data_IF_494911251975
#
_entry.id   IF_494911251975
#
_cell.length_a   1.000
_cell.length_b   1.000
_cell.length_c   1.000
_cell.angle_alpha   90.00
_cell.angle_beta   90.00
_cell.angle_gamma   90.00
#
_symmetry.space_group_name_H-M   'P 1'
#
loop_
_entity.id
_entity.type
_entity.pdbx_description
1 polymer ?
#
# COMPACT_ATOMS: atom_id res chain seq x y z
N UNK A 1 6.16 -1.44 3.51
CA UNK A 1 6.38 -2.27 2.73
C UNK A 1 8.06 -1.12 2.45
N UNK A 2 8.16 -0.68 2.51
CA UNK A 2 9.81 0.94 2.59
C UNK A 2 9.41 1.38 4.15
N UNK A 3 10.67 1.64 4.69
CA UNK A 3 11.15 1.99 5.72
C UNK A 3 10.50 3.69 5.81
N UNK A 4 9.87 3.93 6.54
CA UNK A 4 9.25 5.54 6.79
C UNK A 4 10.06 6.40 6.68
N UNK A 5 10.10 7.64 5.34
CA UNK A 5 11.48 8.83 5.79
C UNK A 5 10.10 9.89 5.19
N UNK A 6 9.08 10.10 5.47
CA UNK A 6 8.01 11.00 4.82
C UNK A 6 8.21 11.61 3.13
N UNK A 7 9.07 11.41 2.89
CA UNK A 7 9.42 11.48 1.30
C UNK A 7 10.57 11.21 0.68
N UNK A 8 10.18 10.01 0.11
CA UNK A 8 11.58 9.20 -0.84
C UNK A 8 11.31 9.29 -2.02
N UNK A 9 12.64 10.70 -2.35
CA UNK A 9 12.63 11.75 -4.11
C UNK A 9 13.88 10.64 -4.20
N UNK A 10 14.38 9.66 -4.34
CA UNK A 10 15.74 9.40 -4.87
C UNK A 10 15.68 7.57 -4.51
N UNK A 11 15.85 6.67 -5.77
CA UNK A 11 16.00 5.64 -4.77
C UNK A 11 17.62 5.13 -4.21
N UNK A 12 18.19 5.60 -3.99
CA UNK A 12 18.81 5.32 -2.86
C UNK A 12 18.61 5.01 -1.43
N UNK A 13 17.26 6.45 -1.77
CA UNK A 13 16.30 6.38 -0.02
C UNK A 13 15.37 4.64 0.57
N UNK A 14 15.33 4.06 -0.85
CA UNK A 14 14.48 2.64 -0.94
C UNK A 14 14.92 1.97 0.28
N UNK A 15 14.46 1.23 1.00
CA UNK A 15 14.98 -0.17 2.17
C UNK A 15 13.51 -0.18 2.57
N UNK A 16 13.85 -2.18 2.39
CA UNK A 16 12.35 -2.56 2.50
C UNK A 16 12.51 -2.85 3.89
N UNK A 17 11.49 -2.61 4.80
CA UNK A 17 11.10 -2.93 5.98
C UNK A 17 11.76 -4.56 6.56
N UNK A 18 11.62 -5.00 7.14
CA UNK A 18 12.03 -6.44 7.58
C UNK A 18 10.91 -7.15 7.47
N UNK A 19 11.40 -8.76 7.10
CA UNK A 19 9.91 -9.58 6.60
C UNK A 19 9.03 -9.30 5.42
N UNK A 20 9.43 -7.97 4.64
CA UNK A 20 9.06 -7.38 3.29
C UNK A 20 8.79 -8.68 2.53
N UNK A 21 10.03 -9.01 2.28
CA UNK A 21 10.38 -9.76 1.06
C UNK A 21 9.82 -11.30 1.36
N UNK A 22 9.60 -11.65 2.59
CA UNK A 22 9.18 -13.31 3.03
C UNK A 22 7.51 -12.95 2.76
N UNK A 23 6.98 -11.80 3.60
CA UNK A 23 5.39 -11.60 3.14
C UNK A 23 4.94 -11.66 1.50
N UNK A 24 5.68 -11.09 1.35
CA UNK A 24 5.82 -11.08 -0.58
C UNK A 24 5.58 -12.25 -0.91
N UNK A 25 6.76 -13.19 -0.67
CA UNK A 25 6.96 -14.44 -1.47
C UNK A 25 5.83 -15.10 -0.67
N UNK A 26 4.78 -15.48 0.64
CA UNK A 26 4.27 -16.06 1.13
C UNK A 26 2.59 -15.33 0.02
N UNK A 27 2.46 -14.31 -0.09
CA UNK A 27 1.45 -13.84 -1.13
C UNK A 27 1.17 -14.21 -1.81
N UNK A 28 2.28 -14.67 -2.99
CA UNK A 28 2.48 -14.77 -4.62
C UNK A 28 2.61 -16.28 -4.54
N UNK A 29 2.76 -16.79 -3.28
CA UNK A 29 2.87 -18.32 -3.32
C UNK A 29 1.30 -19.45 -3.31
N UNK A 30 0.74 -18.67 -2.62
CA UNK A 30 -0.65 -18.58 -2.57
C UNK A 30 -1.91 -18.12 -2.96
N UNK A 31 -1.26 -17.39 -4.09
CA UNK A 31 -1.36 -17.05 -5.67
C UNK A 31 -2.56 -15.93 -5.53
N UNK A 32 -1.88 -15.16 -4.77
CA UNK A 32 -2.37 -13.50 -4.81
C UNK A 32 -1.68 -12.15 -5.52
N UNK A 33 -2.46 -11.72 -6.48
CA UNK A 33 -1.95 -11.08 -6.99
C UNK A 33 -1.23 -9.42 -5.96
N UNK A 34 -0.14 -9.22 -6.28
CA UNK A 34 0.22 -8.26 -5.38
C UNK A 34 0.39 -6.90 -5.86
N UNK A 35 -0.61 -5.83 -5.63
CA UNK A 35 -0.41 -3.95 -5.83
C UNK A 35 0.07 -3.00 -5.02
N UNK A 36 0.53 -2.28 -5.47
CA UNK A 36 1.35 -0.65 -4.73
C UNK A 36 0.03 0.34 -5.11
N UNK A 37 -0.31 0.71 -3.99
CA UNK A 37 -1.32 1.67 -4.11
C UNK A 37 -0.87 3.01 -3.22
N UNK A 38 -0.41 4.00 -4.22
CA UNK A 38 0.39 4.90 -2.93
C UNK A 38 -0.17 6.61 -3.06
N UNK A 39 -0.24 7.24 -1.92
CA UNK A 39 -0.32 8.83 -2.08
C UNK A 39 1.03 9.33 -2.56
N UNK A 40 1.38 9.74 -3.48
CA UNK A 40 3.06 10.76 -3.78
C UNK A 40 1.96 12.36 -3.75
N UNK A 41 1.58 12.78 -2.71
CA UNK A 41 1.81 14.03 -2.43
C UNK A 41 2.96 14.99 -2.60
N UNK A 42 3.93 14.44 -2.34
CA UNK A 42 5.61 15.86 -2.64
C UNK A 42 5.20 15.79 -3.91
N UNK A 43 4.66 14.99 -4.94
CA UNK A 43 4.79 15.84 -6.09
C UNK A 43 4.02 16.98 -6.39
N UNK A 44 3.01 16.82 -6.07
CA UNK A 44 1.61 18.41 -5.98
C UNK A 44 2.57 19.35 -5.44
N UNK A 45 3.39 19.21 -3.97
CA UNK A 45 3.64 20.19 -3.27
C UNK A 45 5.51 20.75 -3.72
N UNK A 46 5.43 19.94 -4.90
CA UNK A 46 7.19 20.49 -5.80
C UNK A 46 8.46 19.86 -5.13
N UNK A 47 7.88 18.67 -4.14
CA UNK A 47 9.44 18.02 -3.49
C UNK A 47 9.87 17.30 -4.25
N UNK A 48 9.08 16.46 -5.05
CA UNK A 48 9.51 15.28 -6.19
C UNK A 48 8.88 15.53 -7.51
N UNK A 49 9.22 15.08 -8.61
CA UNK A 49 8.92 15.09 -9.91
C UNK A 49 8.65 13.63 -9.73
N UNK A 50 7.00 13.41 -11.29
CA UNK A 50 6.92 11.92 -11.03
C UNK A 50 7.63 11.17 -11.94
N UNK A 51 8.97 11.55 -12.29
CA UNK A 51 9.96 10.71 -12.65
C UNK A 51 10.97 10.20 -11.73
N UNK A 52 11.08 10.85 -10.11
CA UNK A 52 11.83 10.56 -9.16
C UNK A 52 10.79 9.86 -8.87
N UNK A 53 9.98 9.74 -8.85
CA UNK A 53 8.52 8.70 -7.48
C UNK A 53 8.49 7.38 -8.89
N UNK A 54 9.08 7.50 -10.06
CA UNK A 54 8.82 6.42 -10.86
C UNK A 54 9.96 5.64 -10.60
N UNK A 55 11.37 6.52 -10.86
CA UNK A 55 12.43 5.33 -10.40
C UNK A 55 12.55 5.37 -8.91
N UNK A 56 12.13 5.96 -7.80
CA UNK A 56 11.68 5.04 -6.44
C UNK A 56 11.04 3.68 -6.48
N UNK A 57 10.25 3.47 -7.30
CA UNK A 57 9.25 2.83 -7.83
C UNK A 57 10.05 1.20 -8.23
N UNK A 58 10.87 1.95 -9.55
CA UNK A 58 11.52 0.74 -10.36
C UNK A 58 12.81 0.34 -9.01
N UNK A 59 13.28 1.01 -8.51
CA UNK A 59 14.33 0.15 -7.31
C UNK A 59 13.49 -0.33 -5.59
N UNK A 60 11.96 -0.10 -6.32
CA UNK A 60 11.55 -1.02 -5.28
C UNK A 60 11.47 -2.47 -5.95
N UNK A 61 10.95 -2.38 -7.58
CA UNK A 61 10.83 -3.53 -7.87
C UNK A 61 12.01 -4.45 -8.36
N UNK A 62 13.07 -3.72 -8.25
CA UNK A 62 14.98 -4.58 -8.43
C UNK A 62 14.98 -5.21 -6.73
N UNK A 63 14.39 -4.53 -5.94
CA UNK A 63 14.98 -5.15 -3.99
C UNK A 63 13.64 -6.06 -4.28
N UNK A 64 12.76 -6.20 -5.05
CA UNK A 64 11.60 -7.27 -4.88
C UNK A 64 12.16 -8.86 -5.93
N UNK A 65 12.81 -7.83 -6.98
CA UNK A 65 13.43 -9.15 -8.05
C UNK A 65 13.79 -9.88 -7.64
N UNK A 66 15.33 -9.61 -6.70
CA UNK A 66 16.23 -10.03 -6.03
C UNK A 66 15.70 -11.73 -5.80
N UNK A 67 14.44 -11.37 -4.80
CA UNK A 67 14.19 -12.68 -4.36
C UNK A 67 12.66 -13.41 -5.28
N UNK A 68 12.83 -13.27 -6.36
CA UNK A 68 11.98 -13.75 -7.65
C UNK A 68 10.63 -13.31 -7.79
N UNK A 69 10.31 -11.91 -6.92
CA UNK A 69 9.03 -11.97 -6.84
C UNK A 69 9.26 -10.38 -7.75
N UNK A 70 7.61 -10.35 -8.56
CA UNK A 70 7.06 -9.00 -9.17
C UNK A 70 5.53 -8.40 -8.62
N UNK A 71 5.49 -6.87 -8.11
CA UNK A 71 4.44 -6.92 -8.27
C UNK A 71 3.11 -6.87 -9.33
N UNK A 72 2.07 -7.19 -9.50
CA UNK A 72 1.49 -7.20 -10.79
C UNK A 72 1.10 -5.76 -10.81
N UNK A 73 1.19 -4.68 -10.40
CA UNK A 73 1.18 -3.44 -10.92
C UNK A 73 1.27 -2.45 -9.74
N UNK A 74 2.19 -1.07 -10.08
CA UNK A 74 2.65 0.25 -9.07
C UNK A 74 1.53 1.21 -9.39
N UNK A 75 0.57 1.85 -8.61
CA UNK A 75 -0.31 3.00 -8.92
C UNK A 75 0.27 4.27 -7.86
N UNK A 76 0.24 5.34 -8.47
CA UNK A 76 0.26 6.39 -7.20
C UNK A 76 -0.92 7.55 -7.64
N UNK A 77 -0.82 8.42 -6.92
CA UNK A 77 -1.65 9.41 -6.79
C UNK A 77 -0.76 10.43 -6.62
N UNK A 78 -0.51 11.88 -7.47
CA UNK A 78 0.61 12.99 -7.21
C UNK A 78 -0.42 14.11 -6.81
N UNK A 79 -1.75 13.92 -6.76
CA UNK A 79 -2.63 15.10 -6.15
C UNK A 79 -2.62 15.74 -4.94
N UNK A 80 -2.66 16.31 -4.40
CA UNK A 80 -3.03 16.86 -2.76
C UNK A 80 -4.58 18.11 -2.60
N UNK A 81 -5.34 17.59 -2.49
CA UNK A 81 -6.91 18.35 -2.35
C UNK A 81 -6.59 19.84 -2.53
N UNK A 82 -5.56 20.26 -1.68
CA UNK A 82 -5.36 21.90 -1.32
C UNK A 82 -4.77 22.57 -1.94
N UNK A 83 -4.18 21.77 -2.87
CA UNK A 83 -2.95 22.58 -3.98
C UNK A 83 -3.84 22.23 -5.71
N UNK A 84 -3.64 20.87 -5.65
CA UNK A 84 -3.98 20.48 -7.32
C UNK A 84 -5.70 19.91 -7.40
N UNK A 85 -6.64 20.48 -6.36
CA UNK A 85 -7.93 20.16 -5.98
C UNK A 85 -8.09 18.67 -6.02
N UNK A 86 -9.65 18.32 -6.26
CA UNK A 86 -9.87 16.85 -5.57
C UNK A 86 -9.36 15.75 -7.10
N UNK A 87 -8.83 14.69 -7.10
CA UNK A 87 -9.52 13.79 -7.72
C UNK A 87 -9.91 12.62 -7.06
N UNK A 88 -10.17 11.10 -7.84
CA UNK A 88 -10.41 10.08 -7.82
C UNK A 88 -9.65 8.98 -7.27
N UNK A 89 -8.20 9.32 -7.41
CA UNK A 89 -6.82 8.74 -7.23
C UNK A 89 -6.56 8.44 -6.25
N UNK A 90 -6.58 9.85 -4.76
CA UNK A 90 -5.96 9.68 -3.97
C UNK A 90 -6.63 9.24 -2.61
N UNK A 91 -6.32 8.22 -2.15
CA UNK A 91 -6.77 7.45 -1.07
C UNK A 91 -7.28 8.39 -0.21
N UNK A 92 -8.92 8.30 0.39
CA UNK A 92 -9.45 6.92 0.34
C UNK A 92 -10.02 6.65 -0.94
N UNK A 93 -10.22 7.50 -2.09
CA UNK A 93 -10.40 7.51 -3.02
C UNK A 93 -9.96 6.19 -4.01
N UNK A 94 -11.17 5.63 -4.71
CA UNK A 94 -10.26 4.09 -5.39
C UNK A 94 -9.88 4.09 -6.52
N UNK A 95 -9.48 5.67 -7.48
CA UNK A 95 -9.24 5.11 -9.07
C UNK A 95 -8.13 4.77 -8.93
N UNK A 96 -6.85 4.62 -7.99
CA UNK A 96 -5.71 3.89 -8.20
C UNK A 96 -6.18 2.25 -8.44
N UNK A 97 -7.26 1.64 -7.22
CA UNK A 97 -7.87 0.38 -7.81
C UNK A 97 -8.67 0.46 -9.25
N UNK A 98 -9.09 0.74 -9.88
CA UNK A 98 -9.78 1.18 -10.44
C UNK A 98 -9.19 1.23 -11.78
N UNK A 99 -7.68 1.47 -11.72
CA UNK A 99 -6.80 1.40 -12.72
C UNK A 99 -6.47 -0.38 -12.50
N UNK A 100 -6.50 -0.48 -11.81
CA UNK A 100 -5.78 -2.04 -12.00
C UNK A 100 -7.40 -2.83 -12.66
N UNK A 101 -8.25 -2.58 -12.15
CA UNK A 101 -9.46 -3.52 -12.55
C UNK A 101 -9.71 -3.31 -14.07
N UNK A 102 -9.76 -2.29 -14.68
CA UNK A 102 -8.82 -2.53 -16.20
C UNK A 102 -8.41 -3.35 -17.31
N UNK A 103 -7.10 -3.68 -15.91
CA UNK A 103 -6.55 -4.90 -16.78
C UNK A 103 -6.52 -6.60 -16.03
N UNK A 104 -6.40 -6.02 -14.49
CA UNK A 104 -6.70 -7.86 -13.77
C UNK A 104 -8.37 -7.80 -13.38
N UNK A 105 -8.22 -9.06 -13.97
CA UNK A 105 -9.83 -9.66 -12.67
C UNK A 105 -9.42 -9.59 -11.21
N UNK A 106 -9.55 -8.71 -10.89
CA UNK A 106 -9.91 -8.58 -8.99
C UNK A 106 -10.70 -8.88 -8.62
N UNK A 107 -10.77 -9.82 -7.47
CA UNK A 107 -12.25 -9.81 -6.55
C UNK A 107 -11.93 -9.13 -5.16
N UNK A 108 -12.36 -8.13 -5.56
CA UNK A 108 -12.24 -7.16 -4.39
C UNK A 108 -12.89 -7.68 -2.91
N UNK A 109 -14.05 -8.26 -2.77
CA UNK A 109 -14.70 -8.84 -1.85
C UNK A 109 -13.42 -10.01 -1.00
N UNK A 110 -13.07 -10.36 -1.65
CA UNK A 110 -11.81 -11.47 -1.06
C UNK A 110 -10.37 -10.84 -1.37
N UNK A 111 -10.32 -9.71 -1.40
CA UNK A 111 -8.67 -8.70 -1.48
C UNK A 111 -8.58 -7.95 -0.11
N UNK A 112 -7.43 -7.76 -0.04
CA UNK A 112 -7.28 -7.10 1.57
C UNK A 112 -5.75 -5.56 0.69
N UNK A 113 -6.36 -4.76 1.53
CA UNK A 113 -5.41 -3.81 1.72
C UNK A 113 -4.59 -3.48 2.79
N UNK A 114 -2.98 -3.75 2.75
CA UNK A 114 -2.48 -3.84 3.88
C UNK A 114 -1.37 -2.20 4.21
N UNK A 115 -1.87 -1.04 5.06
CA UNK A 115 -1.50 0.21 4.78
C UNK A 115 -1.30 0.33 6.05
N UNK A 116 -0.42 1.60 7.18
CA UNK A 116 0.11 2.07 7.97
C UNK A 116 -1.11 3.42 8.01
N UNK A 117 -1.49 3.83 6.68
CA UNK A 117 -2.67 5.27 7.46
C UNK A 117 -3.84 5.03 6.96
N UNK A 118 -4.90 5.56 8.09
CA UNK A 118 -6.34 5.71 7.96
C UNK A 118 -6.80 5.72 6.62
N UNK A 119 -6.38 6.84 5.90
CA UNK A 119 -6.48 6.83 4.60
C UNK A 119 -6.68 5.10 3.58
N UNK A 120 -5.74 4.13 4.03
CA UNK A 120 -5.95 3.04 3.27
C UNK A 120 -6.97 2.01 3.66
N UNK A 121 -7.37 2.60 4.98
CA UNK A 121 -8.66 1.81 5.90
C UNK A 121 -10.01 2.00 5.27
N UNK A 122 -9.65 3.64 5.03
CA UNK A 122 -10.62 3.97 3.98
C UNK A 122 -10.87 3.64 2.59
N UNK A 123 -9.99 3.37 2.01
CA UNK A 123 -9.73 2.70 0.64
C UNK A 123 -10.24 1.26 0.79
N UNK A 124 -9.86 0.54 1.73
CA UNK A 124 -10.21 -1.22 2.07
C UNK A 124 -11.73 -0.93 2.02
N UNK A 125 -12.35 -0.16 2.79
CA UNK A 125 -13.65 0.10 3.17
C UNK A 125 -14.48 0.36 1.75
N UNK A 126 -14.38 1.38 1.14
CA UNK A 126 -14.52 1.81 -0.02
C UNK A 126 -14.46 1.10 -1.47
N UNK A 127 -13.88 0.22 -1.37
CA UNK A 127 -14.05 -1.32 -2.36
C UNK A 127 -14.45 -2.69 -1.94
N UNK A 128 -14.89 -2.17 -0.81
CA UNK A 128 -15.33 -3.89 0.16
C UNK A 128 -14.00 -4.34 0.53
N UNK A 129 -13.06 -4.37 0.47
CA UNK A 129 -11.99 -5.25 1.05
C UNK A 129 -12.01 -5.21 2.50
N UNK A 130 -10.72 -6.24 3.02
CA UNK A 130 -10.57 -6.00 4.16
C UNK A 130 -9.58 -5.23 4.54
N UNK A 131 -9.93 -4.38 5.65
CA UNK A 131 -8.54 -3.34 5.34
C UNK A 131 -7.42 -3.64 6.94
N UNK A 132 -6.16 -3.74 6.79
CA UNK A 132 -5.32 -4.66 7.92
C UNK A 132 -4.42 -2.80 8.08
N UNK A 133 -4.63 -2.69 9.15
CA UNK A 133 -3.40 -1.77 9.70
C UNK A 133 -2.32 -2.00 10.08
N UNK A 134 -1.15 -2.07 9.51
CA UNK A 134 0.25 -2.27 10.71
C UNK A 134 0.76 -0.98 11.06
N UNK A 135 1.55 -1.61 12.06
CA UNK A 135 2.16 -0.75 12.88
C UNK A 135 3.35 0.29 13.00
N UNK A 136 3.70 -0.52 11.82
CA UNK A 136 5.02 -0.61 11.23
C UNK A 136 4.83 1.59 10.55
N UNK A 137 6.03 2.48 9.95
CA UNK A 137 5.39 3.80 9.66
C UNK A 137 4.43 4.42 10.67
N UNK A 138 3.49 4.85 10.03
CA UNK A 138 2.58 5.97 11.06
C UNK A 138 1.47 4.70 11.58
N UNK A 139 1.38 3.85 11.42
CA UNK A 139 -0.07 3.02 12.07
C UNK A 139 0.30 2.70 13.97
N UNK A 140 1.53 3.05 14.40
CA UNK A 140 1.39 3.03 15.48
C UNK A 140 0.77 4.77 16.24
N UNK A 141 0.87 5.69 15.41
CA UNK A 141 0.35 6.86 15.64
C UNK A 141 -0.76 6.69 15.52
N UNK A 142 -1.26 6.44 13.96
CA UNK A 142 -2.62 6.58 13.59
C UNK A 142 -3.61 5.44 14.59
N UNK A 143 -3.57 4.27 15.38
CA UNK A 143 -4.07 3.70 16.25
C UNK A 143 -4.63 4.34 17.34
N UNK A 144 -3.36 4.71 18.17
CA UNK A 144 -3.91 5.66 18.84
C UNK A 144 -4.70 6.38 18.90
N UNK A 145 -5.25 7.26 17.66
CA UNK A 145 -6.29 8.22 16.91
C UNK A 145 -7.56 7.47 16.49
N UNK A 146 -7.65 6.05 16.49
CA UNK A 146 -8.44 5.73 16.50
C UNK A 146 -9.91 6.20 16.91
N UNK A 147 -10.98 6.71 16.49
CA UNK A 147 -12.40 6.88 16.51
C UNK A 147 -12.76 5.42 17.85
N UNK A 148 -13.90 5.91 18.52
CA UNK A 148 -14.91 4.69 19.67
C UNK A 148 -15.54 3.94 18.53
N UNK A 149 -15.62 3.83 17.21
CA UNK A 149 -16.40 3.41 16.07
C UNK A 149 -15.95 3.68 15.15
N UNK A 150 -15.57 2.12 14.12
CA UNK A 150 -15.01 2.29 12.70
C UNK A 150 -13.33 2.29 12.64
N UNK A 151 -12.93 1.79 11.82
CA UNK A 151 -11.24 1.19 11.96
C UNK A 151 -11.20 0.27 11.10
N UNK A 152 -9.72 -0.42 10.98
CA UNK A 152 -9.20 -1.30 10.31
C UNK A 152 -10.12 -2.81 11.02
N UNK A 153 -10.22 -3.74 10.16
CA UNK A 153 -10.84 -4.87 10.63
C UNK A 153 -9.28 -5.60 11.38
N UNK A 154 -8.73 -5.34 11.25
CA UNK A 154 -7.14 -5.97 11.77
C UNK A 154 -6.06 -5.08 12.09
N UNK A 155 -5.67 -5.29 13.32
CA UNK A 155 -4.17 -4.18 13.24
C UNK A 155 -3.12 -5.24 13.91
N UNK A 156 -1.68 -4.99 12.92
CA UNK A 156 -1.01 -6.15 13.65
C UNK A 156 0.27 -5.00 13.44
N UNK A 157 1.60 -6.12 13.68
CA UNK A 157 2.20 -5.25 13.85
C UNK A 157 3.14 -5.01 12.77
N UNK A 158 3.41 -5.59 11.93
CA UNK A 158 3.90 -5.21 10.45
C UNK A 158 3.18 -6.42 9.33
N UNK A 159 4.07 -6.29 8.05
CA UNK A 159 3.29 -6.86 6.88
C UNK A 159 3.66 -7.87 6.81
N UNK A 160 4.34 -8.69 7.70
CA UNK A 160 4.73 -10.27 7.98
C UNK A 160 3.65 -10.60 8.78
N UNK A 161 3.37 -10.25 9.67
CA UNK A 161 2.04 -10.59 10.68
C UNK A 161 0.38 -10.28 9.66
N UNK A 162 0.72 -9.58 8.59
CA UNK A 162 -0.27 -8.80 7.56
C UNK A 162 -0.86 -9.87 6.82
N UNK A 163 -0.15 -10.43 6.47
CA UNK A 163 0.37 -11.48 5.15
C UNK A 163 0.07 -13.07 5.98
N UNK A 164 0.92 -13.84 7.21
CA UNK A 164 0.36 -14.41 7.86
C UNK A 164 -1.08 -14.75 8.18
N UNK A 165 -1.73 -13.30 8.69
CA UNK A 165 -2.99 -13.54 9.14
C UNK A 165 -3.83 -14.02 7.85
N UNK A 166 -4.02 -13.48 6.60
CA UNK A 166 -4.27 -13.51 5.02
C UNK A 166 -4.20 -14.50 4.81
N UNK A 167 -3.10 -15.59 5.01
CA UNK A 167 -2.78 -16.71 4.40
C UNK A 167 -3.52 -17.72 5.33
N UNK A 168 -3.87 -17.67 6.76
CA UNK A 168 -4.45 -18.22 7.59
C UNK A 168 -5.51 -18.27 7.14
N UNK A 169 -6.46 -17.21 7.42
CA UNK A 169 -7.67 -17.40 6.89
C UNK A 169 -8.27 -17.63 5.81
N UNK A 170 -7.76 -18.46 5.06
CA UNK A 170 -7.66 -18.65 3.64
C UNK A 170 -7.84 -20.71 4.05
N UNK A 171 -6.96 -21.38 5.16
CA UNK A 171 -7.21 -22.54 5.19
C UNK A 171 -8.54 -22.59 6.29
N UNK A 172 -9.58 -22.06 6.54
CA UNK A 172 -10.78 -22.34 6.97
C UNK A 172 -11.79 -22.04 6.02
#
# INVERSE_FOLDING_TARGET
MNVEKDYIVSPDQVELIPGALEALKMAKKRGFRVFIVSNQSGIARGIATETQVSRVNERLEELVAIAGIRFDGIYFCPHLPTISGRCTCRKPGRGMVDRALETFDIDLANSYVVGDRMLDMGLAHNIGATGILVRTGYGSIEEKQLPSGGGPHHIVADILAAVNLIVDNINE
#
